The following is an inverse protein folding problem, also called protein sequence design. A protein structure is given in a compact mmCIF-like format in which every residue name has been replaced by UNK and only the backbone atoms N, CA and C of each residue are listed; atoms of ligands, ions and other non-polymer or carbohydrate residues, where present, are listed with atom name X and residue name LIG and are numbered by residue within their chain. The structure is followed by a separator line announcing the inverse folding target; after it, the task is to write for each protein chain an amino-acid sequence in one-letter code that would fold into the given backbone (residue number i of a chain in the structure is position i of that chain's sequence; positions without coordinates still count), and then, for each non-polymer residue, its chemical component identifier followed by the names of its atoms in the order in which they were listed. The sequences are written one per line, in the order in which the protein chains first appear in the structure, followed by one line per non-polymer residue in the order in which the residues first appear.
data_IF_366122370056
#
_entry.id   IF_366122370056
#
_cell.length_a   1.000
_cell.length_b   1.000
_cell.length_c   1.000
_cell.angle_alpha   90.00
_cell.angle_beta   90.00
_cell.angle_gamma   90.00
#
_symmetry.space_group_name_H-M   'P 1'
#
loop_
_entity.id
_entity.type
_entity.pdbx_description
1 polymer ?
#
# COMPACT_ATOMS: atom_id res chain seq x y z
N UNK A 1 -5.39 14.58 -7.57
CA UNK A 1 -5.25 13.93 -6.38
C UNK A 1 -3.40 14.11 -6.37
N UNK A 2 -3.24 14.13 -5.12
CA UNK A 2 -2.02 13.56 -4.54
C UNK A 2 -1.86 12.31 -4.64
N UNK A 3 -0.85 12.01 -4.77
CA UNK A 3 -0.13 10.29 -5.39
C UNK A 3 -0.84 9.31 -3.97
N UNK A 4 -0.50 10.07 -2.94
CA UNK A 4 -1.19 9.38 -1.54
C UNK A 4 -2.83 8.91 -1.57
N UNK A 5 -3.44 9.90 -2.34
CA UNK A 5 -4.40 10.24 -2.33
C UNK A 5 -5.27 8.85 -2.80
N UNK A 6 -4.50 8.96 -4.03
CA UNK A 6 -4.38 7.89 -5.55
C UNK A 6 -4.65 6.51 -4.77
N UNK A 7 -3.28 6.05 -3.86
CA UNK A 7 -3.28 4.98 -3.45
C UNK A 7 -4.01 4.52 -2.22
N UNK A 8 -4.38 5.85 -1.55
CA UNK A 8 -5.47 5.34 -0.43
C UNK A 8 -6.86 4.92 -1.18
N UNK A 9 -7.28 5.66 -2.16
CA UNK A 9 -8.47 5.31 -2.87
C UNK A 9 -8.52 4.27 -3.66
N UNK A 10 -7.44 3.63 -4.46
CA UNK A 10 -6.92 2.15 -4.94
C UNK A 10 -7.15 1.16 -3.71
N UNK A 11 -6.37 1.19 -2.88
CA UNK A 11 -6.33 0.31 -1.79
C UNK A 11 -7.99 0.13 -1.37
N UNK A 12 -9.01 0.81 -0.97
CA UNK A 12 -9.96 0.94 -0.33
C UNK A 12 -11.01 0.55 -1.22
N UNK A 13 -10.99 1.06 -2.22
CA UNK A 13 -11.71 0.64 -3.42
C UNK A 13 -11.29 -0.49 -3.87
N UNK A 14 -10.04 -1.77 -3.54
CA UNK A 14 -9.68 -3.06 -4.21
C UNK A 14 -8.85 -3.10 -5.32
N UNK A 15 -8.97 -1.35 -5.95
CA UNK A 15 -8.47 -1.64 -7.69
C UNK A 15 -6.58 -1.45 -7.81
N UNK A 16 -6.77 -2.79 -7.52
CA UNK A 16 -5.36 -3.56 -7.76
C UNK A 16 -4.36 -3.32 -9.34
N UNK A 17 -5.56 -2.77 -10.26
CA UNK A 17 -4.87 -2.47 -11.68
C UNK A 17 -4.30 -0.71 -11.71
N UNK A 18 -5.49 -0.13 -10.89
CA UNK A 18 -4.85 1.29 -10.81
C UNK A 18 -4.15 1.38 -9.55
N UNK A 19 -4.00 0.56 -8.51
CA UNK A 19 -3.06 0.83 -7.70
C UNK A 19 -1.79 0.30 -8.05
N UNK A 20 -1.37 -1.05 -8.62
CA UNK A 20 -0.37 -1.13 -9.39
C UNK A 20 0.01 0.21 -10.69
N UNK A 21 -0.51 0.80 -11.24
CA UNK A 21 -0.55 1.62 -12.43
C UNK A 21 0.08 3.19 -11.13
N UNK A 22 0.28 3.32 -10.55
CA UNK A 22 0.56 4.43 -9.44
C UNK A 22 2.37 4.32 -9.23
N UNK A 23 2.49 3.08 -9.28
CA UNK A 23 4.33 2.82 -9.45
C UNK A 23 4.76 2.92 -10.51
N UNK A 24 6.08 3.03 -10.40
CA UNK A 24 7.04 3.36 -11.75
C UNK A 24 7.31 1.51 -12.13
N UNK A 25 7.79 1.52 -13.55
CA UNK A 25 8.15 -0.11 -13.90
C UNK A 25 8.59 -0.75 -12.53
N UNK A 26 9.75 -0.17 -11.95
CA UNK A 26 10.74 -0.31 -10.88
C UNK A 26 10.60 -0.24 -9.95
N UNK A 27 9.16 0.26 -9.12
CA UNK A 27 8.46 0.38 -7.93
C UNK A 27 8.45 -0.08 -7.25
N UNK A 28 8.67 0.32 -5.77
CA UNK A 28 8.84 -1.00 -4.84
C UNK A 28 7.32 -0.61 -3.45
N UNK A 29 7.33 -1.48 -3.15
CA UNK A 29 6.26 -0.94 -2.43
C UNK A 29 6.91 -2.48 -0.97
N UNK A 30 6.84 -1.78 0.34
CA UNK A 30 7.54 -2.36 1.38
C UNK A 30 6.31 -2.72 2.64
N UNK A 31 5.82 -3.45 2.99
CA UNK A 31 4.68 -3.29 3.93
C UNK A 31 5.26 -4.33 5.55
N UNK A 32 6.06 -3.68 6.17
CA UNK A 32 6.08 -3.99 7.90
C UNK A 32 4.84 -4.01 8.67
N UNK A 33 3.82 -4.34 8.27
CA UNK A 33 2.66 -4.39 9.36
C UNK A 33 2.76 -5.66 10.36
N UNK A 34 3.37 -6.81 9.61
CA UNK A 34 3.12 -8.09 9.82
C UNK A 34 4.57 -8.15 11.05
N UNK A 35 5.49 -7.10 11.10
CA UNK A 35 6.26 -7.36 12.14
C UNK A 35 5.76 -7.61 13.44
N UNK A 36 6.80 -8.33 14.52
CA UNK A 36 6.00 -8.51 15.51
C UNK A 36 4.43 -9.94 15.70
N UNK A 37 4.57 -10.44 14.82
CA UNK A 37 3.49 -11.31 14.28
C UNK A 37 3.97 -12.85 13.96
N UNK A 38 3.44 -13.76 13.17
CA UNK A 38 3.74 -14.77 12.94
C UNK A 38 4.03 -14.47 10.85
N UNK A 39 2.93 -13.32 10.91
CA UNK A 39 3.33 -13.39 9.12
C UNK A 39 4.54 -12.67 8.85
N UNK A 40 4.78 -12.83 7.23
CA UNK A 40 5.79 -12.06 6.60
C UNK A 40 5.61 -10.62 6.52
N UNK A 41 6.67 -10.12 6.10
CA UNK A 41 6.42 -8.55 5.74
C UNK A 41 6.99 -8.50 4.60
N UNK A 42 6.08 -7.68 3.69
CA UNK A 42 5.84 -7.78 2.21
C UNK A 42 6.94 -6.80 1.05
N UNK A 43 7.83 -7.43 0.86
CA UNK A 43 8.83 -6.56 0.10
C UNK A 43 8.29 -6.59 -1.42
N UNK A 44 7.84 -5.84 -2.18
CA UNK A 44 7.01 -6.33 -3.83
C UNK A 44 7.68 -5.02 -4.66
N UNK A 45 8.36 -6.16 -5.81
CA UNK A 45 9.01 -4.79 -6.97
C UNK A 45 8.65 -5.11 -7.78
N UNK A 46 8.37 -4.05 -8.48
CA UNK A 46 7.57 -3.77 -10.14
C UNK A 46 6.58 -3.80 -9.91
N UNK A 47 5.77 -2.97 -10.35
CA UNK A 47 4.41 -2.51 -10.84
C UNK A 47 3.41 -3.80 -11.26
N UNK A 48 3.68 -4.39 -11.73
CA UNK A 48 3.36 -5.81 -12.36
C UNK A 48 3.13 -6.80 -11.32
N UNK A 49 4.17 -7.27 -10.19
CA UNK A 49 4.06 -7.82 -8.74
C UNK A 49 3.50 -7.38 -8.37
N UNK A 50 3.18 -5.59 -7.76
CA UNK A 50 2.65 -5.44 -6.96
C UNK A 50 1.16 -5.32 -7.50
N UNK A 51 0.08 -5.12 -8.53
CA UNK A 51 -0.52 -5.17 -8.81
C UNK A 51 -1.16 -6.81 -8.92
N UNK A 52 -0.29 -7.71 -8.97
CA UNK A 52 -1.16 -9.42 -8.48
C UNK A 52 -0.99 -9.65 -7.27
N UNK A 53 0.05 -9.23 -6.71
CA UNK A 53 -0.11 -9.25 -5.17
C UNK A 53 -1.79 -9.02 -4.44
N UNK A 54 -1.90 -7.66 -4.99
CA UNK A 54 -2.82 -7.24 -4.16
C UNK A 54 -4.21 -7.76 -4.84
N UNK A 55 -4.09 -8.15 -6.47
CA UNK A 55 -5.09 -9.12 -6.58
C UNK A 55 -5.82 -9.87 -5.85
N UNK A 56 -4.95 -10.43 -5.48
CA UNK A 56 -5.25 -12.11 -4.53
C UNK A 56 -5.51 -11.77 -3.36
N UNK A 57 -4.55 -10.53 -2.72
CA UNK A 57 -5.34 -10.42 -1.61
C UNK A 57 -6.69 -9.68 -1.23
N UNK A 58 -6.86 -8.89 -2.16
CA UNK A 58 -7.96 -8.26 -2.05
C UNK A 58 -9.59 -9.45 -2.55
N UNK A 59 -9.08 -10.29 -3.45
CA UNK A 59 -10.10 -11.29 -3.96
C UNK A 59 -10.26 -12.30 -2.66
N UNK A 60 -9.35 -12.68 -2.16
CA UNK A 60 -9.45 -13.71 -1.03
C UNK A 60 -9.38 -12.93 0.30
N UNK A 61 -9.61 -11.89 0.34
CA UNK A 61 -10.26 -10.95 1.24
C UNK A 61 -9.31 -10.93 2.19
N UNK A 62 -8.28 -11.05 1.94
CA UNK A 62 -6.94 -11.11 2.86
C UNK A 62 -6.57 -9.82 3.70
N UNK A 63 -6.81 -8.85 2.89
CA UNK A 63 -6.34 -7.33 2.96
C UNK A 63 -7.59 -6.20 2.67
N UNK A 64 -7.38 -5.47 3.72
CA UNK A 64 -8.31 -4.03 3.68
C UNK A 64 -7.95 -3.69 4.39
N UNK A 65 -8.19 -1.90 4.44
CA UNK A 65 -8.22 -0.93 4.70
C UNK A 65 -9.20 -0.55 5.71
N UNK A 66 -9.14 0.37 7.15
CA UNK A 66 -10.44 0.91 7.22
C UNK A 66 -10.04 2.12 7.84
N UNK A 67 -10.33 3.60 8.10
CA UNK A 67 -10.86 4.43 8.47
C UNK A 67 -9.79 5.28 8.13
N UNK A 68 -9.65 5.44 6.90
CA UNK A 68 -7.86 6.04 6.10
C UNK A 68 -7.88 7.74 6.42
N UNK A 69 -7.25 8.10 6.94
CA UNK A 69 -6.74 9.57 7.02
C UNK A 69 -5.47 10.38 6.49
N UNK A 70 -5.73 10.72 5.68
CA UNK A 70 -4.68 11.75 4.87
C UNK A 70 -3.78 13.14 5.65
N UNK A 71 -2.54 12.68 6.25
CA UNK A 71 -1.95 13.12 7.02
C UNK A 71 -1.02 14.47 6.76
N UNK A 72 -0.22 14.00 5.41
CA UNK A 72 0.24 15.23 4.59
C UNK A 72 0.55 14.36 3.37
N UNK A 73 0.81 15.43 2.42
CA UNK A 73 1.25 15.01 0.94
C UNK A 73 1.93 13.89 0.52
N UNK A 74 2.53 12.92 1.59
CA UNK A 74 3.26 12.21 1.39
C UNK A 74 2.93 11.03 2.32
N UNK A 75 2.07 11.36 3.12
CA UNK A 75 1.33 10.29 4.32
C UNK A 75 -0.12 9.78 4.53
N UNK A 76 -0.42 8.80 4.66
CA UNK A 76 -1.28 8.45 5.34
C UNK A 76 -1.69 7.52 6.46
N UNK A 77 -2.12 7.62 6.99
CA UNK A 77 -2.76 6.94 8.56
C UNK A 77 -3.85 5.71 7.96
N UNK A 78 -4.37 4.48 8.49
CA UNK A 78 -5.20 3.72 8.15
C UNK A 78 -5.33 2.50 8.95
N UNK A 79 -6.31 1.65 9.55
CA UNK A 79 -6.12 0.65 9.86
C UNK A 79 -5.87 -0.46 9.07
N UNK A 80 -5.00 -1.30 8.89
CA UNK A 80 -4.41 -2.38 8.12
C UNK A 80 -5.63 -3.75 8.65
N UNK A 81 -6.29 -4.31 8.15
CA UNK A 81 -6.78 -5.54 7.86
C UNK A 81 -6.02 -6.80 6.88
N UNK A 82 -5.07 -7.77 7.88
CA UNK A 82 -4.42 -8.20 7.10
C UNK A 82 -4.63 -10.03 7.59
N UNK A 83 -5.50 -10.68 6.93
CA UNK A 83 -5.66 -12.00 7.76
C UNK A 83 -6.47 -12.28 8.91
N UNK A 84 -7.25 -10.80 9.18
CA UNK A 84 -8.02 -11.09 10.38
C UNK A 84 -7.18 -10.14 11.64
N UNK A 85 -6.16 -9.68 11.26
CA UNK A 85 -5.20 -8.88 12.43
C UNK A 85 -5.38 -7.22 12.10
N UNK A 86 -5.88 -6.63 13.21
CA UNK A 86 -5.71 -5.42 12.73
C UNK A 86 -4.30 -4.24 13.24
N UNK A 87 -3.56 -3.80 12.40
CA UNK A 87 -2.81 -2.84 13.14
C UNK A 87 -3.10 -1.17 12.72
N UNK A 88 -2.92 -0.46 13.34
CA UNK A 88 -2.61 0.88 12.93
C UNK A 88 -1.51 1.24 12.25
N UNK A 89 -1.20 1.92 11.15
CA UNK A 89 -0.29 1.84 10.36
C UNK A 89 -0.62 3.02 9.36
N UNK A 90 0.74 3.63 9.07
CA UNK A 90 1.15 4.80 8.19
C UNK A 90 1.76 4.29 7.01
N UNK A 91 1.50 4.33 5.63
CA UNK A 91 1.56 4.41 4.58
C UNK A 91 2.79 5.73 4.38
N UNK A 92 3.32 5.46 3.85
CA UNK A 92 4.87 6.57 3.52
C UNK A 92 5.43 6.75 1.96
N UNK A 93 4.77 7.56 1.24
CA UNK A 93 5.50 7.87 0.02
C UNK A 93 6.57 8.38 0.11
N UNK A 94 8.31 7.90 -0.11
CA UNK A 94 9.14 7.82 0.30
C UNK A 94 10.01 8.36 -1.03
N UNK A 95 9.60 7.99 -2.00
CA UNK A 95 10.14 8.60 -3.49
C UNK A 95 9.20 8.24 -4.35
N UNK A 96 9.11 9.61 -5.32
CA UNK A 96 8.60 9.71 -6.48
C UNK A 96 9.48 10.07 -7.79
N UNK A 97 9.33 9.48 -8.56
CA UNK A 97 10.07 10.15 -10.17
C UNK A 97 9.22 11.44 -10.30
N UNK A 98 9.91 12.25 -11.41
CA UNK A 98 9.56 13.40 -12.21
C UNK A 98 8.20 13.87 -12.34
N UNK A 99 7.57 12.41 -12.99
CA UNK A 99 6.12 12.37 -13.62
C UNK A 99 5.24 12.51 -12.49
N UNK A 100 5.58 12.12 -11.11
CA UNK A 100 4.60 11.87 -9.98
C UNK A 100 4.24 10.25 -9.54
N UNK A 101 5.29 9.30 -10.17
CA UNK A 101 4.71 7.86 -10.20
C UNK A 101 5.39 7.46 -8.86
N UNK A 102 5.18 6.50 -7.95
CA UNK A 102 5.85 5.96 -6.80
C UNK A 102 6.90 4.93 -7.22
N UNK A 103 8.15 5.57 -6.70
CA UNK A 103 9.36 4.57 -6.67
C UNK A 103 9.18 3.88 -5.67
N UNK A 104 9.01 4.65 -4.19
CA UNK A 104 9.30 3.84 -2.97
C UNK A 104 8.21 4.24 -1.91
N UNK A 105 6.96 2.99 -1.71
CA UNK A 105 6.08 3.45 -0.57
C UNK A 105 6.58 2.45 0.41
N UNK A 106 6.37 2.97 1.70
CA UNK A 106 6.19 1.77 2.82
C UNK A 106 5.58 2.10 3.45
N UNK A 107 4.48 0.71 3.88
CA UNK A 107 3.50 1.09 4.83
C UNK A 107 4.38 0.43 6.45
N UNK A 108 4.35 1.06 7.76
CA UNK A 108 4.22 0.08 9.13
C UNK A 108 3.94 0.88 10.43
N UNK A 109 3.97 -0.12 10.75
CA UNK A 109 2.83 0.10 12.01
C UNK A 109 3.45 1.39 12.97
N UNK A 110 2.04 2.39 13.69
CA UNK A 110 2.24 2.78 14.30
C UNK A 110 2.61 2.67 16.04
#
# INVERSE_FOLDING_TARGET
MLPIEQYIDAIENKDYEGLGSLFTKDGHYCDYCANGTLQHDYHLYGKEAISMFFRNKFLCKQYSILEPTILSPSQAEFIASFSGYHVMAIATLQQLSADGHIRRLTVRPK
#
